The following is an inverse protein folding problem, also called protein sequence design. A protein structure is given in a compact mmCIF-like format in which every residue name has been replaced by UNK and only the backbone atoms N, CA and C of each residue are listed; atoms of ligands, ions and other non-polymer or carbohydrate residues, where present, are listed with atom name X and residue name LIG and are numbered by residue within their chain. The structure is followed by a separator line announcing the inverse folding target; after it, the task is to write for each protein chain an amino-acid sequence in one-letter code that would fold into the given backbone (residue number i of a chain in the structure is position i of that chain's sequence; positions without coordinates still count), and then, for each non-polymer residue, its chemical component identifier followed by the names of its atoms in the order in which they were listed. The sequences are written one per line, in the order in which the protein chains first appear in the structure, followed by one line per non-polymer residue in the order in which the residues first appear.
data_IF_811710423534
#
_entry.id   IF_811710423534
#
_cell.length_a   1.000
_cell.length_b   1.000
_cell.length_c   1.000
_cell.angle_alpha   90.00
_cell.angle_beta   90.00
_cell.angle_gamma   90.00
#
_symmetry.space_group_name_H-M   'P 1'
#
loop_
_entity.id
_entity.type
_entity.pdbx_description
1 polymer ?
#
# COMPACT_ATOMS: atom_id res chain seq x y z
N UNK A 1 -4.07 -10.47 15.70
CA UNK A 1 -3.51 -11.40 14.50
C UNK A 1 -3.64 -12.86 15.73
N UNK A 2 -3.72 -13.62 14.47
CA UNK A 2 -3.74 -15.15 15.17
C UNK A 2 -2.51 -15.87 14.55
N UNK A 3 -2.22 -16.99 14.75
CA UNK A 3 -1.63 -18.66 14.57
C UNK A 3 -2.42 -19.14 13.45
N UNK A 4 -2.61 -19.29 12.02
CA UNK A 4 -3.52 -19.91 11.63
C UNK A 4 -3.45 -21.21 11.34
N UNK A 5 -2.41 -22.22 12.84
CA UNK A 5 -2.58 -23.40 12.62
C UNK A 5 -3.46 -23.90 14.23
N UNK A 6 -3.20 -23.20 14.99
CA UNK A 6 -3.26 -23.47 16.67
C UNK A 6 -4.47 -22.05 17.00
N UNK A 7 -4.84 -21.80 16.28
CA UNK A 7 -6.08 -20.19 16.59
C UNK A 7 -5.44 -19.64 18.14
N UNK A 8 -3.91 -19.66 18.23
CA UNK A 8 -3.02 -18.61 19.36
C UNK A 8 -3.56 -17.63 19.01
N UNK A 9 -4.04 -16.58 19.80
CA UNK A 9 -4.05 -14.98 19.62
C UNK A 9 -2.41 -14.21 19.90
N UNK A 10 -1.68 -14.33 18.92
CA UNK A 10 -0.31 -13.53 19.15
C UNK A 10 -0.27 -12.39 19.56
N UNK A 11 -0.89 -11.59 18.90
CA UNK A 11 -1.67 -10.28 19.21
C UNK A 11 -2.48 -9.12 19.12
N UNK A 12 -2.99 -8.33 19.76
CA UNK A 12 -4.27 -7.48 19.75
C UNK A 12 -3.87 -6.32 19.74
N UNK A 13 -4.11 -5.05 18.86
CA UNK A 13 -4.09 -3.87 19.44
C UNK A 13 -5.28 -3.45 18.96
N UNK A 14 -5.86 -2.54 20.23
CA UNK A 14 -7.34 -1.70 19.94
C UNK A 14 -6.96 -0.66 19.46
N UNK A 15 -7.42 -0.51 18.32
CA UNK A 15 -8.10 1.02 17.59
C UNK A 15 -9.19 1.77 17.60
N UNK A 16 -9.98 1.91 18.74
CA UNK A 16 -10.62 2.59 19.31
C UNK A 16 -10.37 4.29 19.60
N UNK A 17 -11.21 4.14 20.54
CA UNK A 17 -11.39 5.72 21.26
C UNK A 17 -9.67 5.96 21.46
N UNK A 18 -8.89 5.03 22.02
CA UNK A 18 -7.47 5.12 22.88
C UNK A 18 -6.32 5.89 21.52
N UNK A 19 -6.59 4.54 20.47
CA UNK A 19 -6.12 5.09 19.17
C UNK A 19 -6.18 6.53 18.55
N UNK A 20 -6.98 6.78 18.39
CA UNK A 20 -7.42 8.08 18.20
C UNK A 20 -6.92 9.50 19.21
N UNK A 21 -7.12 9.04 19.98
CA UNK A 21 -6.07 9.99 21.27
C UNK A 21 -5.34 10.17 21.09
N UNK A 22 -4.59 9.21 20.43
CA UNK A 22 -2.90 8.63 20.48
C UNK A 22 -2.45 9.57 19.26
N UNK A 23 -3.45 8.98 18.10
CA UNK A 23 -2.62 9.25 16.84
C UNK A 23 -3.47 10.38 15.77
N UNK A 24 -4.45 10.80 17.03
CA UNK A 24 -5.51 12.41 15.62
C UNK A 24 -6.20 11.74 15.05
N UNK A 25 -6.26 10.57 14.63
CA UNK A 25 -7.18 10.13 13.66
C UNK A 25 -7.92 8.48 13.83
N UNK A 26 -8.81 7.94 13.12
CA UNK A 26 -9.41 6.37 13.78
C UNK A 26 -8.49 5.77 12.83
N UNK A 27 -8.11 4.73 13.05
CA UNK A 27 -8.01 3.58 12.37
C UNK A 27 -9.20 3.49 11.21
N UNK A 28 -8.86 3.52 9.97
CA UNK A 28 -10.13 3.16 9.29
C UNK A 28 -9.72 2.01 7.91
N UNK A 29 -10.44 1.30 7.39
CA UNK A 29 -10.41 0.64 6.28
C UNK A 29 -11.40 0.94 5.36
N UNK A 30 -11.27 1.16 4.00
CA UNK A 30 -11.89 1.49 3.20
C UNK A 30 -12.46 0.63 1.94
N UNK A 31 -13.29 0.90 1.25
CA UNK A 31 -13.18 0.02 -0.12
C UNK A 31 -12.55 1.20 -1.14
N UNK A 32 -11.79 0.39 -1.88
CA UNK A 32 -10.60 1.03 -2.82
C UNK A 32 -11.48 1.49 -3.81
N UNK A 33 -12.99 1.26 -4.73
CA UNK A 33 -13.02 2.17 -5.55
C UNK A 33 -14.07 3.34 -4.81
N UNK A 34 -14.35 3.80 -3.30
CA UNK A 34 -15.34 4.44 -2.38
C UNK A 34 -14.24 5.84 -2.32
N UNK A 35 -12.81 5.34 -1.80
CA UNK A 35 -11.99 6.51 -1.80
C UNK A 35 -11.38 7.03 -2.85
N UNK A 36 -11.21 6.14 -4.39
CA UNK A 36 -10.80 6.86 -5.08
C UNK A 36 -12.19 7.87 -6.02
N UNK A 37 -12.96 7.48 -5.88
CA UNK A 37 -14.50 8.12 -5.91
C UNK A 37 -14.47 9.38 -5.43
N UNK A 38 -14.39 9.68 -3.63
CA UNK A 38 -14.29 10.59 -2.94
C UNK A 38 -13.30 11.69 -3.45
N UNK A 39 -12.28 10.95 -3.77
CA UNK A 39 -10.67 12.05 -3.94
C UNK A 39 -11.02 12.33 -6.09
N UNK A 40 -11.65 11.86 -6.88
CA UNK A 40 -11.71 12.21 -8.20
C UNK A 40 -13.38 13.31 -7.79
N UNK A 41 -14.25 13.03 -7.27
CA UNK A 41 -15.18 14.15 -7.22
C UNK A 41 -14.52 15.24 -6.73
N UNK A 42 -13.98 15.28 -5.52
CA UNK A 42 -13.22 16.87 -4.75
C UNK A 42 -12.31 17.16 -5.80
N UNK A 43 -11.41 16.69 -6.89
CA UNK A 43 -10.61 16.97 -7.88
C UNK A 43 -11.20 17.89 -8.98
N UNK A 44 -12.36 17.07 -8.99
CA UNK A 44 -13.51 17.81 -10.16
C UNK A 44 -14.25 18.72 -9.61
N UNK A 45 -14.88 19.07 -8.83
CA UNK A 45 -15.15 20.64 -7.91
C UNK A 45 -14.29 21.32 -8.14
N UNK A 46 -13.32 21.36 -7.62
CA UNK A 46 -11.96 22.33 -7.99
C UNK A 46 -12.40 23.33 -8.96
N UNK A 47 -12.61 22.69 -10.11
CA UNK A 47 -12.68 23.11 -11.84
C UNK A 47 -11.11 23.55 -12.02
N UNK A 48 -10.15 23.20 -11.30
CA UNK A 48 -8.77 23.50 -11.79
C UNK A 48 -8.40 22.60 -12.73
N UNK A 49 -8.99 20.98 -12.74
CA UNK A 49 -8.11 20.16 -12.79
C UNK A 49 -8.75 19.47 -14.50
N UNK A 50 -8.23 19.48 -15.15
CA UNK A 50 -8.86 18.74 -16.76
C UNK A 50 -7.92 17.52 -17.09
N UNK A 51 -9.07 16.59 -17.36
CA UNK A 51 -8.65 15.22 -17.20
C UNK A 51 -8.27 14.54 -18.95
N UNK A 52 -7.56 14.25 -18.89
CA UNK A 52 -7.48 13.38 -20.44
C UNK A 52 -7.16 12.38 -20.38
N UNK A 53 -8.32 11.44 -20.44
CA UNK A 53 -8.76 9.36 -20.62
C UNK A 53 -7.99 9.14 -22.32
N UNK A 54 -8.02 8.13 -22.02
CA UNK A 54 -7.26 7.32 -23.11
C UNK A 54 -6.10 7.96 -24.04
N UNK A 55 -4.87 8.53 -22.78
CA UNK A 55 -3.93 9.77 -23.03
C UNK A 55 -2.69 8.69 -22.27
N UNK A 56 -2.30 8.11 -23.02
CA UNK A 56 -1.00 7.35 -22.35
C UNK A 56 -0.01 8.08 -22.61
N UNK A 57 0.94 8.37 -21.96
CA UNK A 57 2.54 9.49 -21.69
C UNK A 57 3.58 8.12 -22.06
N UNK A 58 4.58 8.38 -23.12
CA UNK A 58 5.06 7.48 -23.46
C UNK A 58 7.02 7.63 -23.47
N UNK A 59 7.14 8.94 -23.17
CA UNK A 59 8.57 10.29 -22.78
C UNK A 59 8.16 10.85 -22.40
N UNK A 60 9.13 11.90 -21.99
CA UNK A 60 9.40 13.08 -20.90
C UNK A 60 10.48 14.04 -21.59
N UNK A 61 10.56 15.36 -21.87
CA UNK A 61 11.30 16.20 -22.61
C UNK A 61 11.54 17.09 -21.44
N UNK A 62 12.67 17.74 -20.98
CA UNK A 62 13.09 18.66 -20.79
C UNK A 62 13.44 20.13 -21.16
N UNK A 63 13.27 21.24 -20.97
CA UNK A 63 14.02 22.45 -21.58
C UNK A 63 14.75 23.48 -20.16
N UNK A 64 15.79 23.51 -20.00
CA UNK A 64 16.25 23.51 -18.92
C UNK A 64 16.43 25.23 -19.18
N UNK A 65 16.63 26.05 -19.99
CA UNK A 65 16.30 27.38 -20.39
C UNK A 65 15.23 28.01 -20.48
N UNK A 66 14.16 27.15 -20.86
CA UNK A 66 12.70 27.66 -20.70
C UNK A 66 12.24 27.08 -18.94
N UNK A 67 13.31 25.82 -18.60
CA UNK A 67 12.91 25.67 -17.23
C UNK A 67 10.94 24.95 -17.29
N UNK A 68 10.47 24.60 -18.72
CA UNK A 68 9.59 23.86 -18.69
C UNK A 68 9.92 22.36 -19.00
N UNK A 69 8.83 21.27 -18.34
CA UNK A 69 8.56 19.88 -18.86
C UNK A 69 7.79 19.50 -20.39
N UNK A 70 8.06 18.62 -20.58
CA UNK A 70 6.96 18.27 -21.69
C UNK A 70 6.41 16.48 -22.00
N UNK A 71 4.84 15.81 -21.54
CA UNK A 71 4.96 14.92 -21.41
C UNK A 71 4.54 14.85 -23.06
N UNK A 72 5.30 13.47 -23.59
CA UNK A 72 4.64 12.90 -25.00
C UNK A 72 3.53 11.76 -24.88
N UNK A 73 2.91 11.91 -25.28
CA UNK A 73 1.61 10.49 -25.09
C UNK A 73 1.86 9.85 -27.03
N UNK A 74 1.31 8.88 -26.84
CA UNK A 74 1.47 7.74 -27.55
C UNK A 74 1.12 8.16 -29.29
N UNK A 75 0.45 9.42 -29.49
CA UNK A 75 0.35 9.85 -30.70
C UNK A 75 1.12 11.15 -30.82
N UNK A 76 1.93 11.37 -30.26
CA UNK A 76 3.57 12.44 -30.27
C UNK A 76 2.78 13.55 -30.14
N UNK A 77 0.94 13.58 -29.30
CA UNK A 77 0.91 14.99 -29.26
C UNK A 77 1.83 15.65 -27.59
N UNK A 78 1.56 16.84 -27.76
CA UNK A 78 3.18 17.38 -26.42
C UNK A 78 2.17 18.29 -25.37
N UNK A 79 2.36 17.84 -24.42
CA UNK A 79 1.61 18.55 -22.86
C UNK A 79 3.02 19.21 -22.20
N UNK A 80 3.00 20.73 -22.40
CA UNK A 80 4.23 21.34 -21.97
C UNK A 80 3.21 21.86 -20.26
N UNK A 81 4.37 22.07 -19.60
CA UNK A 81 4.03 22.73 -17.92
C UNK A 81 5.03 23.00 -17.08
N UNK A 82 5.15 23.64 -16.03
CA UNK A 82 6.42 23.90 -15.74
C UNK A 82 6.80 22.58 -14.33
N UNK A 83 5.87 22.16 -14.22
CA UNK A 83 6.34 20.52 -13.53
C UNK A 83 5.65 19.21 -14.19
N UNK A 84 6.68 18.32 -14.07
CA UNK A 84 5.33 16.69 -14.15
C UNK A 84 5.31 15.86 -12.94
N UNK A 85 4.27 15.48 -12.49
CA UNK A 85 4.63 14.65 -11.64
C UNK A 85 4.02 13.01 -12.03
N UNK A 86 5.22 12.07 -12.23
CA UNK A 86 5.07 11.08 -12.58
C UNK A 86 3.78 10.01 -11.62
N UNK A 87 2.71 9.93 -11.30
CA UNK A 87 1.72 8.98 -10.42
C UNK A 87 1.32 7.62 -11.28
N UNK A 88 1.91 7.21 -12.22
CA UNK A 88 1.80 6.18 -13.26
C UNK A 88 2.43 4.54 -12.90
N UNK A 89 2.23 4.68 -11.33
CA UNK A 89 2.15 3.48 -10.75
C UNK A 89 3.30 2.34 -10.61
N UNK A 90 3.32 1.45 -10.01
CA UNK A 90 4.60 0.57 -10.21
C UNK A 90 5.38 0.27 -11.43
N UNK A 91 4.96 -0.05 -12.64
CA UNK A 91 5.35 0.52 -14.27
C UNK A 91 5.76 1.55 -14.62
N UNK A 92 5.83 2.37 -13.84
CA UNK A 92 6.17 4.04 -13.93
C UNK A 92 7.02 4.39 -15.44
N UNK A 93 6.85 4.93 -16.48
CA UNK A 93 7.52 5.15 -17.64
C UNK A 93 7.74 6.38 -17.32
N UNK A 94 7.36 7.24 -16.12
CA UNK A 94 8.51 8.62 -15.87
C UNK A 94 9.31 7.90 -14.77
N UNK A 95 9.36 7.45 -13.92
CA UNK A 95 10.99 6.43 -13.39
C UNK A 95 11.50 6.09 -14.13
N UNK A 96 11.35 4.69 -15.10
CA UNK A 96 11.94 4.33 -16.01
C UNK A 96 12.88 4.88 -17.32
N UNK A 97 12.36 5.91 -17.57
CA UNK A 97 13.35 7.16 -18.06
C UNK A 97 14.44 7.67 -17.39
N UNK A 98 14.36 7.93 -15.83
CA UNK A 98 15.26 8.32 -15.55
C UNK A 98 16.13 7.39 -14.41
N UNK A 99 15.16 5.92 -14.48
CA UNK A 99 15.96 5.36 -13.50
C UNK A 99 15.71 3.65 -13.90
N UNK A 100 17.26 3.49 -14.34
CA UNK A 100 16.93 1.80 -14.80
C UNK A 100 16.50 0.50 -13.25
N UNK A 101 15.65 0.32 -12.73
CA UNK A 101 15.78 -0.27 -12.34
C UNK A 101 14.66 -1.56 -11.93
N UNK A 102 14.92 -2.55 -12.34
CA UNK A 102 14.01 -3.72 -12.69
C UNK A 102 13.11 -4.28 -11.24
N UNK A 103 11.71 -4.52 -11.51
CA UNK A 103 10.88 -4.90 -10.33
C UNK A 103 11.32 -5.92 -9.91
N UNK A 104 11.29 -5.71 -8.25
CA UNK A 104 11.45 -7.23 -7.82
C UNK A 104 10.63 -8.05 -7.44
N UNK A 105 10.46 -8.94 -8.27
CA UNK A 105 9.10 -9.91 -8.08
C UNK A 105 9.71 -11.11 -6.65
N UNK A 106 8.50 -10.87 -5.77
CA UNK A 106 8.61 -11.42 -4.38
C UNK A 106 8.61 -13.10 -3.91
N UNK A 107 8.06 -13.51 -5.29
CA UNK A 107 7.64 -15.00 -5.50
C UNK A 107 6.54 -14.80 -4.48
N UNK A 108 5.33 -14.09 -3.70
CA UNK A 108 4.66 -13.80 -3.10
C UNK A 108 3.38 -13.70 -4.20
N UNK A 109 2.39 -14.12 -3.51
CA UNK A 109 1.02 -13.99 -4.25
C UNK A 109 0.07 -13.85 -3.36
N UNK A 110 -1.14 -12.89 -3.98
CA UNK A 110 -1.78 -12.47 -3.11
C UNK A 110 -3.05 -12.91 -3.98
N UNK A 111 -4.21 -13.38 -3.13
CA UNK A 111 -5.69 -13.55 -3.96
C UNK A 111 -6.56 -12.30 -2.51
N UNK A 112 -7.62 -11.99 -3.51
CA UNK A 112 -8.40 -11.35 -3.10
C UNK A 112 -9.95 -11.47 -3.66
N UNK A 113 -10.71 -11.09 -2.39
CA UNK A 113 -12.07 -11.43 -3.07
C UNK A 113 -13.40 -10.52 -2.08
N UNK A 114 -14.25 -10.12 -2.24
CA UNK A 114 -15.13 -9.43 -1.26
C UNK A 114 -16.26 -10.56 -1.42
N UNK A 115 -16.82 -10.80 -0.10
CA UNK A 115 -18.33 -11.78 0.21
C UNK A 115 -19.13 -10.59 1.22
N UNK A 116 -20.40 -11.56 0.52
CA UNK A 116 -21.14 -10.44 1.31
C UNK A 116 -21.94 -11.22 2.46
N UNK A 117 -22.01 -10.14 3.52
CA UNK A 117 -22.69 -10.21 5.00
C UNK A 117 -23.02 -11.79 5.54
N UNK A 118 -24.45 -11.89 4.15
CA UNK A 118 -25.70 -12.86 4.52
C UNK A 118 -24.62 -14.47 4.68
N UNK A 119 -23.32 -14.33 3.46
CA UNK A 119 -22.73 -15.45 3.41
C UNK A 119 -21.64 -15.59 3.85
N UNK A 120 -21.52 -14.62 4.94
CA UNK A 120 -20.16 -14.39 5.74
C UNK A 120 -20.29 -15.33 7.39
N UNK A 121 -19.32 -16.44 8.03
CA UNK A 121 -20.07 -16.41 9.55
C UNK A 121 -19.86 -15.82 10.20
N UNK A 122 -21.04 -15.93 11.19
CA UNK A 122 -21.25 -15.36 12.42
C UNK A 122 -19.84 -14.66 13.27
N UNK A 123 -19.20 -16.11 13.10
CA UNK A 123 -18.36 -16.23 14.67
C UNK A 123 -17.25 -15.79 13.91
N UNK A 124 -16.83 -14.97 12.95
CA UNK A 124 -15.76 -13.99 12.41
C UNK A 124 -16.08 -12.80 11.66
N UNK A 125 -17.28 -12.41 12.52
CA UNK A 125 -17.81 -11.23 11.82
C UNK A 125 -17.08 -10.03 13.37
N UNK A 126 -16.40 -10.19 12.96
CA UNK A 126 -15.59 -8.52 14.08
C UNK A 126 -15.06 -7.78 12.97
N UNK A 127 -15.80 -6.76 14.18
CA UNK A 127 -14.76 -5.44 13.91
C UNK A 127 -14.17 -5.20 14.17
N UNK A 128 -12.89 -5.84 12.98
CA UNK A 128 -11.47 -5.68 13.19
C UNK A 128 -10.49 -6.27 11.82
N UNK A 129 -9.55 -5.41 11.61
CA UNK A 129 -8.96 -6.13 10.53
C UNK A 129 -8.14 -7.42 11.33
N UNK A 130 -8.26 -8.37 10.74
CA UNK A 130 -7.50 -9.71 11.56
C UNK A 130 -7.01 -10.64 10.63
N UNK A 131 -5.87 -10.98 10.81
CA UNK A 131 -4.55 -11.55 10.37
C UNK A 131 -4.32 -13.14 10.94
N UNK A 132 -4.62 -13.83 10.06
CA UNK A 132 -3.80 -15.70 10.30
C UNK A 132 -2.43 -16.06 10.01
N UNK A 133 -1.42 -15.76 10.82
CA UNK A 133 -0.46 -16.02 10.04
C UNK A 133 0.34 -17.51 10.63
N UNK A 134 0.67 -17.82 8.96
CA UNK A 134 0.88 -19.99 9.16
C UNK A 134 2.22 -19.79 7.94
N UNK A 135 2.91 -21.24 7.96
CA UNK A 135 3.99 -21.82 7.47
C UNK A 135 3.82 -20.48 5.98
N UNK A 136 4.71 -19.82 5.05
CA UNK A 136 4.81 -19.53 4.26
C UNK A 136 3.32 -19.01 3.64
N UNK A 137 2.55 -18.95 4.61
CA UNK A 137 1.20 -18.00 4.11
C UNK A 137 0.91 -17.30 5.18
N UNK A 138 -0.44 -16.55 4.71
CA UNK A 138 -1.14 -15.83 5.56
C UNK A 138 -2.65 -15.40 5.20
N UNK A 139 -3.72 -15.16 6.10
CA UNK A 139 -4.94 -14.63 5.46
C UNK A 139 -5.82 -13.54 6.04
N UNK A 140 -5.80 -12.77 6.07
CA UNK A 140 -6.64 -11.60 6.47
C UNK A 140 -8.13 -10.89 5.94
N UNK A 141 -8.92 -11.01 7.00
CA UNK A 141 -10.25 -10.43 6.59
C UNK A 141 -10.75 -8.89 7.42
N UNK A 142 -11.39 -8.09 7.05
CA UNK A 142 -12.22 -7.15 7.60
C UNK A 142 -13.44 -6.59 6.84
N UNK A 143 -14.08 -6.12 8.32
CA UNK A 143 -15.42 -5.95 7.53
C UNK A 143 -14.95 -4.28 6.34
N UNK A 144 -16.09 -4.25 5.43
CA UNK A 144 -16.02 -3.13 4.22
C UNK A 144 -17.24 -2.90 4.86
N UNK A 145 -17.78 -1.29 4.09
CA UNK A 145 -19.36 -0.30 4.13
C UNK A 145 -19.65 -0.94 5.48
N UNK A 146 -19.62 -0.67 6.80
CA UNK A 146 -19.99 -0.79 7.71
C UNK A 146 -20.54 -1.85 8.11
N UNK A 147 -19.98 -3.40 7.42
CA UNK A 147 -20.04 -4.51 7.98
C UNK A 147 -20.98 -5.32 6.96
N UNK A 148 -21.61 -4.40 5.78
CA UNK A 148 -22.16 -5.12 4.67
C UNK A 148 -21.48 -5.82 3.79
N UNK A 149 -20.19 -5.87 3.80
CA UNK A 149 -19.50 -6.87 3.26
C UNK A 149 -18.15 -7.15 3.90
N UNK A 150 -17.29 -8.30 3.80
CA UNK A 150 -16.35 -8.49 3.66
C UNK A 150 -15.09 -8.74 2.90
N UNK A 151 -13.63 -8.05 2.72
CA UNK A 151 -12.94 -8.44 2.11
C UNK A 151 -11.85 -9.60 2.82
N UNK A 152 -11.54 -10.28 2.24
CA UNK A 152 -10.63 -11.16 2.17
C UNK A 152 -9.51 -12.08 1.33
N UNK A 153 -8.68 -11.36 1.77
CA UNK A 153 -6.88 -11.79 1.49
C UNK A 153 -6.46 -12.69 1.87
N UNK A 154 -5.90 -13.57 0.59
CA UNK A 154 -4.58 -14.72 0.89
C UNK A 154 -3.57 -14.31 0.38
N UNK A 155 -2.39 -14.56 1.23
CA UNK A 155 -0.94 -14.72 0.44
C UNK A 155 -0.17 -15.93 0.81
N UNK A 156 0.19 -16.28 -0.01
CA UNK A 156 1.25 -17.58 0.09
C UNK A 156 2.38 -17.19 -0.91
N UNK A 157 3.53 -17.98 -0.46
CA UNK A 157 5.10 -18.05 -1.45
C UNK A 157 4.73 -19.13 -2.28
N UNK A 158 4.71 -18.38 -3.83
CA UNK A 158 4.51 -19.47 -4.96
C UNK A 158 5.64 -20.40 -4.72
N UNK A 159 4.98 -21.87 -5.67
CA UNK A 159 5.99 -22.88 -5.97
C UNK A 159 6.12 -22.93 -7.53
N UNK A 160 6.23 -21.55 -8.09
CA UNK A 160 6.18 -21.41 -9.43
C UNK A 160 7.02 -20.32 -9.39
N UNK A 161 7.92 -20.06 -10.78
CA UNK A 161 8.96 -18.83 -11.13
C UNK A 161 7.42 -17.51 -11.39
N UNK A 162 6.93 -16.49 -10.65
CA UNK A 162 6.38 -15.45 -10.96
C UNK A 162 6.68 -14.16 -11.74
N UNK A 163 5.70 -14.10 -12.46
CA UNK A 163 5.67 -12.90 -13.24
C UNK A 163 4.68 -11.75 -12.37
N UNK A 164 5.14 -10.21 -12.39
CA UNK A 164 4.14 -9.58 -12.25
C UNK A 164 3.39 -9.25 -12.82
N UNK A 165 1.96 -9.07 -12.60
CA UNK A 165 0.91 -8.99 -13.01
C UNK A 165 -0.71 -9.42 -12.38
N UNK A 166 -1.66 -9.50 -12.73
CA UNK A 166 -2.83 -9.70 -12.29
C UNK A 166 -3.44 -10.70 -13.60
N UNK A 167 -4.31 -11.74 -12.66
CA UNK A 167 -4.74 -12.96 -13.52
C UNK A 167 -5.95 -13.16 -12.87
N UNK A 168 -7.20 -14.03 -13.13
CA UNK A 168 -8.10 -14.58 -13.03
C UNK A 168 -7.33 -15.59 -11.51
N UNK A 169 -8.03 -15.73 -10.76
CA UNK A 169 -7.41 -16.92 -9.50
C UNK A 169 -8.37 -17.98 -9.17
N UNK A 170 -7.75 -19.05 -8.79
CA UNK A 170 -8.35 -20.44 -9.16
C UNK A 170 -8.45 -20.84 -6.88
N UNK A 171 -9.55 -21.29 -7.16
CA UNK A 171 -9.53 -22.16 -5.77
C UNK A 171 -8.54 -22.90 -5.38
N UNK A 172 -8.35 -23.97 -6.10
CA UNK A 172 -7.96 -24.99 -5.88
C UNK A 172 -6.28 -24.69 -5.56
N UNK A 173 -6.11 -23.51 -6.22
CA UNK A 173 -4.49 -23.06 -6.05
C UNK A 173 -4.45 -22.44 -4.63
N UNK A 174 -4.99 -21.88 -4.19
CA UNK A 174 -5.26 -21.26 -2.81
C UNK A 174 -5.49 -22.45 -1.53
N UNK A 175 -6.32 -23.28 -2.10
CA UNK A 175 -6.77 -24.71 -1.39
C UNK A 175 -5.18 -25.59 -1.14
N UNK A 176 -4.66 -25.69 -2.20
CA UNK A 176 -3.01 -26.23 -2.06
C UNK A 176 -2.05 -26.01 -1.31
N UNK A 177 -2.19 -24.21 -1.06
CA UNK A 177 -1.31 -23.56 -0.07
C UNK A 177 -1.47 -23.54 1.21
N UNK A 178 -2.82 -23.85 1.78
CA UNK A 178 -3.59 -23.65 3.05
C UNK A 178 -3.68 -24.98 3.27
N UNK A 179 -3.05 -25.93 3.44
CA UNK A 179 -2.90 -27.43 3.89
C UNK A 179 -2.27 -26.80 5.46
N UNK A 180 -3.48 -27.68 6.28
CA UNK A 180 -3.64 -28.13 7.55
C UNK A 180 -3.42 -26.69 8.92
N UNK A 181 -4.13 -25.93 8.04
CA UNK A 181 -4.85 -24.34 8.82
C UNK A 181 -5.97 -24.65 9.69
N UNK A 182 -6.02 -24.06 10.70
CA UNK A 182 -7.11 -24.58 12.01
C UNK A 182 -8.86 -24.14 11.00
N UNK A 183 -9.54 -24.81 11.38
CA UNK A 183 -10.80 -24.93 11.09
C UNK A 183 -11.46 -23.31 10.49
N UNK A 184 -11.28 -22.23 11.44
CA UNK A 184 -12.05 -21.11 11.67
C UNK A 184 -11.39 -19.94 10.38
N UNK A 185 -10.09 -20.44 10.07
CA UNK A 185 -9.36 -19.86 8.57
C UNK A 185 -9.26 -20.48 7.73
N UNK A 186 -9.86 -21.55 7.63
CA UNK A 186 -10.17 -22.63 6.62
C UNK A 186 -11.34 -21.81 5.81
N UNK A 187 -12.43 -21.55 6.58
CA UNK A 187 -14.02 -21.30 6.58
C UNK A 187 -13.41 -19.85 5.55
N UNK A 188 -12.60 -19.20 6.41
CA UNK A 188 -12.37 -17.87 5.15
C UNK A 188 -12.12 -18.27 3.95
N UNK A 189 -10.94 -18.91 3.16
CA UNK A 189 -10.93 -19.45 1.86
C UNK A 189 -12.04 -20.31 1.18
N UNK A 190 -12.50 -20.72 1.46
CA UNK A 190 -13.66 -21.58 1.30
C UNK A 190 -14.84 -20.44 0.63
N UNK A 191 -15.06 -19.65 1.48
CA UNK A 191 -16.50 -18.90 1.25
C UNK A 191 -16.05 -17.77 -0.44
N UNK A 192 -14.98 -17.49 -0.81
CA UNK A 192 -15.23 -16.83 -2.21
C UNK A 192 -15.70 -17.81 -3.21
N UNK A 193 -16.48 -17.60 -4.05
CA UNK A 193 -16.58 -18.02 -5.28
C UNK A 193 -15.52 -17.68 -6.67
N UNK A 194 -15.34 -16.59 -6.47
CA UNK A 194 -14.01 -16.18 -6.83
C UNK A 194 -13.22 -15.47 -6.35
N UNK A 195 -12.09 -15.55 -7.16
CA UNK A 195 -10.52 -14.72 -6.84
C UNK A 195 -9.98 -13.97 -7.70
N UNK A 196 -9.17 -12.73 -7.37
CA UNK A 196 -8.35 -12.21 -8.31
C UNK A 196 -6.97 -12.40 -7.32
N UNK A 197 -6.06 -12.71 -8.72
CA UNK A 197 -4.78 -12.77 -8.29
C UNK A 197 -3.69 -11.97 -8.54
N UNK A 198 -3.06 -11.78 -8.10
CA UNK A 198 -1.67 -10.75 -8.10
C UNK A 198 -0.25 -11.51 -8.14
N UNK A 199 0.56 -11.75 -8.57
CA UNK A 199 2.07 -12.03 -8.57
C UNK A 199 2.29 -10.31 -8.12
N UNK A 200 2.94 -10.20 -6.43
CA UNK A 200 3.41 -9.33 -6.29
C UNK A 200 5.04 -9.13 -6.93
N UNK A 201 5.30 -7.35 -6.57
CA UNK A 201 6.72 -7.10 -6.85
C UNK A 201 6.92 -5.68 -6.21
N UNK A 202 7.82 -5.64 -5.41
CA UNK A 202 8.31 -3.87 -5.09
C UNK A 202 9.21 -3.97 -5.96
N UNK A 203 9.66 -2.67 -5.84
CA UNK A 203 11.55 -1.85 -5.98
C UNK A 203 12.27 -1.88 -4.88
N UNK A 204 13.88 -1.65 -5.24
CA UNK A 204 14.44 -0.97 -3.90
C UNK A 204 14.07 0.60 -4.13
N UNK A 205 14.02 1.13 -3.06
CA UNK A 205 13.73 2.22 -2.28
C UNK A 205 15.04 3.09 -2.91
N UNK A 206 14.82 4.27 -3.32
CA UNK A 206 15.31 4.89 -4.03
C UNK A 206 15.68 6.54 -3.29
N UNK A 207 17.06 7.04 -3.72
CA UNK A 207 17.56 8.58 -2.72
C UNK A 207 16.85 9.75 -3.54
N UNK A 208 16.49 9.42 -4.46
CA UNK A 208 16.04 10.52 -5.81
C UNK A 208 15.27 10.98 -6.56
N UNK A 209 14.23 11.28 -6.09
CA UNK A 209 12.56 11.47 -6.79
C UNK A 209 12.58 12.61 -7.71
N UNK A 210 13.39 13.49 -7.83
CA UNK A 210 13.70 15.19 -8.64
C UNK A 210 14.47 14.94 -10.06
N UNK A 211 13.80 14.87 -10.85
CA UNK A 211 14.57 14.83 -12.12
C UNK A 211 14.45 16.06 -12.29
N UNK A 212 14.78 17.41 -12.42
CA UNK A 212 14.73 18.54 -12.90
C UNK A 212 13.54 19.12 -12.55
N UNK A 213 12.38 19.41 -13.73
CA UNK A 213 11.13 19.58 -13.34
C UNK A 213 10.28 18.43 -13.58
N UNK A 214 10.73 17.17 -13.02
CA UNK A 214 10.07 16.09 -13.41
C UNK A 214 10.04 15.29 -11.43
N UNK A 215 9.25 14.94 -11.06
CA UNK A 215 9.11 14.24 -9.78
C UNK A 215 8.11 13.36 -9.77
N UNK A 216 8.03 11.96 -9.36
CA UNK A 216 7.43 10.56 -9.02
C UNK A 216 6.69 10.78 -7.71
N UNK A 217 5.64 10.05 -7.55
CA UNK A 217 4.76 9.49 -6.59
C UNK A 217 4.27 8.54 -6.18
N UNK A 218 3.62 7.96 -5.24
CA UNK A 218 2.93 7.01 -5.24
C UNK A 218 3.32 5.88 -5.14
N UNK A 219 3.26 4.78 -5.79
CA UNK A 219 3.65 3.33 -6.81
C UNK A 219 4.70 3.59 -7.75
N UNK A 220 4.61 5.00 -8.28
CA UNK A 220 5.78 5.40 -9.23
C UNK A 220 7.09 5.24 -8.04
N UNK A 221 6.91 5.96 -7.28
CA UNK A 221 8.31 6.35 -5.98
C UNK A 221 8.56 5.09 -5.60
N UNK A 222 7.70 4.46 -4.83
CA UNK A 222 7.99 3.64 -3.74
C UNK A 222 6.80 2.56 -3.86
N UNK A 223 7.08 1.51 -4.89
CA UNK A 223 6.08 0.30 -4.92
C UNK A 223 6.40 -0.24 -4.02
N UNK A 224 5.26 -1.17 -3.15
CA UNK A 224 5.40 -1.59 -1.60
C UNK A 224 4.88 -2.94 -1.77
N UNK A 225 5.45 -3.95 -0.95
CA UNK A 225 4.54 -5.01 -1.12
C UNK A 225 3.25 -4.58 0.37
N UNK A 226 1.98 -5.58 0.28
CA UNK A 226 0.88 -5.88 0.96
C UNK A 226 1.16 -5.63 2.30
N UNK A 227 2.45 -5.91 3.29
CA UNK A 227 2.23 -6.40 4.04
C UNK A 227 2.07 -4.80 5.48
N UNK A 228 2.20 -3.96 5.59
CA UNK A 228 1.70 -3.05 6.03
C UNK A 228 0.33 -2.12 5.77
N UNK A 229 0.04 -2.96 4.74
CA UNK A 229 -0.83 -1.85 4.19
C UNK A 229 -0.83 -0.45 3.96
N UNK A 230 0.44 0.31 3.78
CA UNK A 230 0.14 1.83 3.90
C UNK A 230 0.51 1.94 2.45
N UNK A 231 0.53 1.50 0.80
CA UNK A 231 0.75 1.89 -0.38
C UNK A 231 -0.06 2.97 -0.80
N UNK A 232 -1.42 2.97 -0.49
CA UNK A 232 -2.43 4.16 -0.59
C UNK A 232 -2.34 5.08 0.22
N UNK A 233 -1.57 4.88 1.34
CA UNK A 233 -1.68 6.33 2.39
C UNK A 233 -0.24 6.77 2.17
N UNK A 234 0.48 6.12 1.95
CA UNK A 234 1.72 7.19 1.09
C UNK A 234 1.47 7.62 -0.11
N UNK A 235 0.93 7.11 -1.10
CA UNK A 235 0.65 8.13 -1.98
C UNK A 235 0.03 9.46 -1.80
N UNK A 236 -1.45 9.17 -0.59
CA UNK A 236 -2.05 10.74 0.16
C UNK A 236 -0.52 11.19 0.51
N UNK A 237 -0.06 10.79 1.27
CA UNK A 237 0.74 11.70 1.87
C UNK A 237 1.62 12.19 1.12
N UNK A 238 2.16 11.69 0.07
CA UNK A 238 3.33 12.06 -0.79
C UNK A 238 2.69 13.49 -1.91
N UNK A 239 0.98 13.62 -2.06
CA UNK A 239 0.09 14.24 -2.68
C UNK A 239 -0.12 16.02 -1.64
N UNK A 240 -0.01 15.57 -0.34
CA UNK A 240 -0.27 16.18 0.27
C UNK A 240 0.66 17.09 0.58
N UNK A 241 1.61 16.53 1.15
CA UNK A 241 3.02 17.02 1.13
C UNK A 241 4.16 18.08 -0.19
N UNK A 242 3.62 17.46 -0.97
CA UNK A 242 4.27 18.30 -2.48
C UNK A 242 2.95 19.62 -2.56
N UNK A 243 1.90 19.44 -2.27
CA UNK A 243 1.16 20.10 -2.18
C UNK A 243 1.61 21.72 -1.33
N UNK A 244 1.84 20.84 0.21
CA UNK A 244 2.68 21.75 1.24
C UNK A 244 3.65 22.53 0.89
N UNK A 245 4.33 21.64 0.26
CA UNK A 245 6.07 22.30 -0.08
C UNK A 245 5.97 23.38 -1.36
N UNK A 246 5.27 23.29 -2.43
CA UNK A 246 4.43 24.43 -3.06
C UNK A 246 3.64 25.70 -2.53
N UNK A 247 3.20 25.66 -0.98
CA UNK A 247 2.42 26.63 -0.35
C UNK A 247 3.84 26.88 0.22
N UNK A 248 4.56 26.69 0.98
CA UNK A 248 5.38 26.83 1.85
C UNK A 248 6.63 28.02 0.95
N UNK A 249 6.81 27.36 -0.01
CA UNK A 249 8.10 27.67 -1.33
C UNK A 249 7.69 29.44 -2.26
N UNK A 250 6.18 29.53 -1.53
CA UNK A 250 5.53 30.36 -2.67
C UNK A 250 5.18 30.28 -4.42
N UNK A 251 4.79 28.84 -4.74
CA UNK A 251 5.40 28.09 -5.66
C UNK A 251 6.54 28.19 -6.52
N UNK A 252 7.46 28.40 -5.80
CA UNK A 252 8.76 27.99 -6.23
C UNK A 252 9.12 26.14 -6.40
N UNK A 253 8.72 26.16 -8.42
CA UNK A 253 9.11 24.38 -8.36
C UNK A 253 10.15 23.72 -7.98
N UNK A 254 11.50 24.35 -7.79
CA UNK A 254 12.59 23.29 -7.42
C UNK A 254 12.90 23.66 -6.16
N UNK A 255 12.75 24.63 -5.65
CA UNK A 255 12.39 24.44 -3.64
C UNK A 255 11.71 23.56 -3.44
N UNK A 256 10.50 23.61 -4.37
CA UNK A 256 9.45 22.39 -3.75
C UNK A 256 9.42 21.47 -3.56
N UNK A 257 10.26 20.62 -4.99
CA UNK A 257 10.43 19.48 -5.70
C UNK A 257 11.50 18.95 -4.56
N UNK A 258 12.57 19.85 -4.09
CA UNK A 258 13.68 19.68 -3.31
C UNK A 258 12.90 19.09 -1.59
N UNK A 259 11.90 20.04 -1.27
CA UNK A 259 11.39 19.78 -0.11
C UNK A 259 10.49 19.28 0.06
N UNK A 260 9.93 18.58 -1.03
CA UNK A 260 8.68 17.37 -1.23
C UNK A 260 9.78 16.10 -1.21
N UNK A 261 11.25 15.66 -1.85
CA UNK A 261 11.88 14.62 -1.87
C UNK A 261 12.44 14.48 -0.34
N UNK A 262 13.11 15.61 0.47
CA UNK A 262 13.38 15.44 1.97
C UNK A 262 12.69 14.71 2.65
N UNK A 263 11.57 14.99 2.94
CA UNK A 263 10.40 15.12 3.84
C UNK A 263 10.19 13.54 3.37
N UNK A 264 9.91 12.97 2.10
CA UNK A 264 9.23 11.85 1.82
C UNK A 264 9.99 10.35 1.76
N UNK A 265 11.59 10.30 1.10
CA UNK A 265 11.96 9.53 0.48
C UNK A 265 12.17 8.98 1.93
N UNK A 266 13.18 9.29 3.19
CA UNK A 266 12.89 8.39 4.13
C UNK A 266 11.95 7.75 4.38
N UNK A 267 11.09 8.74 5.08
CA UNK A 267 9.73 7.82 5.73
C UNK A 267 9.48 6.59 4.45
N UNK A 268 9.05 6.61 3.42
CA UNK A 268 8.44 6.08 2.44
C UNK A 268 9.67 3.75 2.31
N UNK A 269 10.44 4.90 2.21
CA UNK A 269 11.72 4.01 2.30
C UNK A 269 11.86 3.03 3.59
N UNK A 270 11.84 3.54 4.58
CA UNK A 270 11.51 2.69 6.18
C UNK A 270 10.47 1.72 5.98
N UNK A 271 8.96 2.52 5.34
CA UNK A 271 7.60 1.67 5.20
C UNK A 271 7.97 0.39 3.98
N UNK A 272 8.42 0.26 2.85
CA UNK A 272 8.79 -0.46 2.51
C UNK A 272 9.54 -1.57 2.75
N UNK A 273 11.07 -1.07 3.19
CA UNK A 273 11.67 -1.82 4.05
C UNK A 273 11.10 -2.74 5.33
N UNK A 274 10.16 -2.08 6.03
CA UNK A 274 9.48 -2.71 7.19
C UNK A 274 8.19 -3.75 6.50
N UNK A 275 7.88 -3.47 5.54
CA UNK A 275 7.08 -4.58 4.66
C UNK A 275 7.58 -5.74 4.44
N UNK A 276 8.91 -5.78 3.82
CA UNK A 276 9.55 -6.87 3.69
C UNK A 276 9.79 -7.76 4.87
N UNK A 277 10.37 -6.92 5.96
CA UNK A 277 10.29 -7.55 7.37
C UNK A 277 9.15 -8.40 8.07
N UNK A 278 7.95 -7.68 7.96
CA UNK A 278 6.42 -8.21 8.44
C UNK A 278 6.03 -8.89 7.55
N UNK A 279 6.44 -9.37 6.13
CA UNK A 279 6.37 -10.08 5.54
C UNK A 279 6.56 -11.82 5.87
N UNK A 280 8.14 -11.44 6.24
CA UNK A 280 8.79 -12.64 6.54
C UNK A 280 8.11 -13.18 8.25
N UNK A 281 7.72 -12.17 8.88
CA UNK A 281 7.15 -12.28 10.37
C UNK A 281 5.80 -12.89 9.92
N UNK A 282 4.75 -12.86 9.30
CA UNK A 282 3.41 -13.04 8.76
C UNK A 282 3.91 -14.98 8.53
N UNK A 283 4.89 -14.89 7.87
CA UNK A 283 5.41 -16.48 6.84
C UNK A 283 6.02 -17.37 7.75
N UNK A 284 6.54 -16.78 8.75
CA UNK A 284 7.39 -17.90 9.83
C UNK A 284 6.70 -19.37 10.08
N UNK A 285 7.93 -19.98 9.89
CA UNK A 285 7.47 -21.91 9.84
C UNK A 285 8.65 -22.36 10.86
N UNK A 286 8.14 -23.45 11.56
CA UNK A 286 8.83 -24.26 12.47
C UNK A 286 9.43 -23.51 13.74
N UNK A 287 10.90 -23.08 13.90
CA UNK A 287 10.88 -22.38 15.18
C UNK A 287 10.51 -21.18 15.44
N UNK A 288 10.96 -20.62 14.41
CA UNK A 288 10.63 -18.87 13.80
C UNK A 288 9.05 -18.39 14.17
N UNK A 289 8.20 -19.66 13.98
CA UNK A 289 6.45 -19.37 14.22
C UNK A 289 6.71 -19.38 15.83
N UNK A 290 7.32 -20.33 16.81
CA UNK A 290 7.26 -20.09 18.26
C UNK A 290 7.77 -19.11 18.34
N UNK A 291 8.50 -18.38 17.89
CA UNK A 291 9.39 -17.20 18.49
C UNK A 291 8.49 -16.11 18.21
N UNK A 292 8.05 -16.04 16.80
CA UNK A 292 7.10 -14.90 16.74
C UNK A 292 5.74 -15.25 17.14
N UNK A 293 5.28 -16.31 17.69
CA UNK A 293 4.03 -16.58 18.71
C UNK A 293 4.58 -15.77 20.10
N UNK A 294 5.82 -15.79 20.64
CA UNK A 294 6.27 -15.03 21.52
C UNK A 294 6.34 -13.54 21.88
N UNK A 295 6.65 -12.90 20.66
CA UNK A 295 7.52 -11.48 19.93
C UNK A 295 6.66 -10.46 21.28
N UNK A 296 4.97 -10.51 21.18
CA UNK A 296 4.34 -9.87 22.14
C UNK A 296 3.45 -10.26 22.68
N UNK A 297 3.74 -11.40 23.73
CA UNK A 297 3.32 -11.87 24.73
C UNK A 297 3.04 -10.82 26.29
N UNK A 298 2.07 -10.65 26.71
CA UNK A 298 1.94 -9.93 27.73
C UNK A 298 2.66 -8.13 26.88
N UNK A 299 2.60 -7.55 26.20
CA UNK A 299 2.79 -6.25 25.51
C UNK A 299 1.51 -5.63 25.60
N UNK A 300 1.59 -4.80 26.38
CA UNK A 300 1.16 -3.33 26.48
C UNK A 300 0.12 -2.71 25.29
N UNK A 301 -1.11 -2.08 25.55
CA UNK A 301 -1.55 -1.13 24.18
C UNK A 301 -0.44 -0.02 24.29
N UNK A 302 -0.18 0.87 25.26
CA UNK A 302 0.68 1.88 24.96
C UNK A 302 1.81 1.44 24.58
N UNK A 303 2.43 -0.05 24.15
CA UNK A 303 4.11 -0.11 24.22
C UNK A 303 3.67 -0.75 22.67
N UNK A 304 2.36 -0.94 22.58
CA UNK A 304 2.08 -0.86 20.91
C UNK A 304 1.83 0.19 20.00
N UNK A 305 1.39 0.79 20.43
CA UNK A 305 1.41 2.64 20.23
C UNK A 305 2.64 3.25 20.10
N UNK A 306 3.37 2.73 21.39
CA UNK A 306 5.02 3.44 20.97
C UNK A 306 5.52 2.88 19.89
N UNK A 307 5.03 1.54 19.70
CA UNK A 307 6.76 1.09 18.51
C UNK A 307 6.03 1.67 17.38
N UNK A 308 4.33 1.69 16.92
CA UNK A 308 3.95 2.10 15.80
C UNK A 308 4.04 3.88 15.39
N UNK A 309 4.28 4.64 17.03
CA UNK A 309 4.49 6.05 16.31
C UNK A 309 4.92 6.92 15.05
N UNK A 310 6.03 5.94 14.59
CA UNK A 310 6.64 6.25 13.39
C UNK A 310 5.84 6.14 12.44
N UNK A 311 5.04 5.36 12.25
CA UNK A 311 4.03 5.04 11.16
C UNK A 311 2.48 5.99 11.51
N UNK A 312 1.86 5.63 12.50
CA UNK A 312 0.26 6.78 12.77
C UNK A 312 0.86 7.90 13.40
N UNK A 313 1.91 7.98 13.58
CA UNK A 313 1.85 10.03 14.39
C UNK A 313 1.71 10.85 13.33
N UNK A 314 2.25 10.59 11.95
CA UNK A 314 2.42 11.46 10.69
C UNK A 314 1.07 12.13 10.74
N UNK A 315 1.04 13.14 10.74
CA UNK A 315 0.42 14.22 9.87
C UNK A 315 0.40 14.95 9.46
N UNK A 316 -0.78 15.56 8.61
CA UNK A 316 -0.33 16.91 6.95
C UNK A 316 -0.04 18.38 7.97
N UNK A 317 -0.34 18.44 9.09
CA UNK A 317 0.37 19.82 10.08
C UNK A 317 1.59 19.77 10.02
N UNK A 318 2.39 18.20 10.27
CA UNK A 318 3.90 18.85 10.34
C UNK A 318 4.73 18.02 9.61
N UNK A 319 3.64 17.42 7.98
CA UNK A 319 4.35 16.83 6.87
C UNK A 319 5.69 17.39 6.58
N UNK A 320 6.11 18.28 6.56
CA UNK A 320 7.50 18.93 6.35
C UNK A 320 8.09 19.31 7.45
N UNK A 321 8.15 18.43 8.79
CA UNK A 321 9.18 18.69 9.71
C UNK A 321 9.68 17.40 10.13
N UNK A 322 9.02 16.56 9.21
CA UNK A 322 9.77 14.91 10.06
C UNK A 322 10.86 14.58 8.84
N UNK A 323 11.99 15.70 8.30
CA UNK A 323 13.34 14.66 8.03
C UNK A 323 14.39 15.08 8.31
#
# INVERSE_FOLDING_TARGET
MHDAIDEYQIGKIETGEAFRQRFGNPYAVIHRADIHGSLLEGAVETGRVEFFTNTRIEKVEQDDATKTVTAIDQNGKRWVGQALIGADGGKSVVRAQYVNDPPRVTGHVVYRAVVEKADFPDDLKWNAASLWAGPKCHLVHYPLRGGEQYNVVVTFHSRQQEQWGVTDGSKEEVESYFQGICPKARQLIELPKSWRRWATADKEPIGTWVFGRATILGDAAHPTTQYMAQGACMAMEDAVTLGEALRVTNKDWDAALALYQKNRVTRTARIVLSGREMGRLYHAAGVERLVRNSLWKGRSQERFYDAMEWLYGWNVHNCLQQG
#
